data_IF_024642027373
#
_entry.id   IF_024642027373
#
_cell.length_a   1.000
_cell.length_b   1.000
_cell.length_c   1.000
_cell.angle_alpha   90.00
_cell.angle_beta   90.00
_cell.angle_gamma   90.00
#
_symmetry.space_group_name_H-M   'P 1'
#
loop_
_entity.id
_entity.type
_entity.pdbx_description
1 polymer ?
#
# COMPACT_ATOMS: atom_id res chain seq x y z
N UNK A 1 27.14 22.00 -25.30
CA UNK A 1 28.17 21.74 -25.55
C UNK A 1 28.63 20.00 -24.73
N UNK A 2 28.70 19.01 -25.24
CA UNK A 2 28.83 18.13 -23.58
C UNK A 2 30.57 18.24 -23.29
N UNK A 3 30.12 18.01 -22.21
CA UNK A 3 31.27 18.11 -21.45
C UNK A 3 32.00 16.26 -21.46
N UNK A 4 32.69 16.14 -22.79
CA UNK A 4 32.82 14.42 -22.48
C UNK A 4 34.44 14.00 -21.69
N UNK A 5 34.99 15.23 -21.37
CA UNK A 5 35.78 14.92 -20.10
C UNK A 5 35.20 14.34 -18.89
N UNK A 6 34.23 15.01 -18.33
CA UNK A 6 33.47 14.33 -16.92
C UNK A 6 32.45 12.91 -17.56
N UNK A 7 32.15 12.96 -18.51
CA UNK A 7 32.43 11.10 -18.91
C UNK A 7 33.05 10.47 -18.88
N UNK A 8 34.00 10.67 -19.54
CA UNK A 8 35.52 9.94 -19.04
C UNK A 8 35.91 9.57 -17.63
N UNK A 9 35.61 10.51 -17.50
CA UNK A 9 35.84 10.49 -15.56
C UNK A 9 34.95 9.59 -15.46
N UNK A 10 33.64 9.79 -14.90
CA UNK A 10 32.37 8.46 -14.87
C UNK A 10 32.82 6.97 -15.31
N UNK A 11 33.52 6.93 -16.31
CA UNK A 11 33.63 5.38 -17.01
C UNK A 11 34.90 5.03 -16.52
N UNK A 12 35.94 5.81 -15.85
CA UNK A 12 36.94 5.22 -15.20
C UNK A 12 36.97 4.84 -13.95
N UNK A 13 35.98 5.86 -13.35
CA UNK A 13 35.46 5.59 -12.09
C UNK A 13 34.77 4.76 -11.77
N UNK A 14 34.02 3.96 -12.91
CA UNK A 14 32.79 2.59 -13.32
C UNK A 14 33.78 1.30 -13.12
N UNK A 15 34.90 1.48 -14.31
CA UNK A 15 35.68 0.33 -14.31
C UNK A 15 36.59 0.21 -13.80
N UNK A 16 36.73 1.10 -12.71
CA UNK A 16 37.87 0.98 -11.16
C UNK A 16 36.77 -0.10 -10.14
N UNK A 17 35.57 -0.38 -10.28
CA UNK A 17 34.63 -0.85 -9.39
C UNK A 17 34.69 -2.50 -9.76
N UNK A 18 34.91 -2.97 -11.06
CA UNK A 18 34.83 -4.25 -11.64
C UNK A 18 34.34 -5.10 -11.23
N UNK A 19 34.96 -5.35 -9.96
CA UNK A 19 34.98 -6.75 -9.08
C UNK A 19 34.71 -7.20 -7.52
N UNK A 20 33.97 -5.89 -7.36
CA UNK A 20 34.04 -5.40 -5.66
C UNK A 20 32.61 -5.96 -5.01
N UNK A 21 32.35 -6.76 -3.50
CA UNK A 21 31.18 -6.70 -3.07
C UNK A 21 30.89 -5.40 -2.67
N UNK A 22 29.04 -5.83 -2.56
CA UNK A 22 28.36 -4.54 -2.36
C UNK A 22 28.19 -4.01 -1.01
N UNK A 23 29.03 -4.37 -0.29
CA UNK A 23 29.11 -4.32 0.59
C UNK A 23 30.54 -2.88 0.93
N UNK A 24 31.50 -3.25 0.15
CA UNK A 24 32.49 -2.53 -0.43
C UNK A 24 32.23 -1.16 -1.12
N UNK A 25 30.92 -1.13 -1.43
CA UNK A 25 30.77 0.08 -2.36
C UNK A 25 30.03 1.22 -1.59
N UNK A 26 30.03 0.85 -0.46
CA UNK A 26 29.57 1.82 0.98
C UNK A 26 30.09 3.02 0.67
N UNK A 27 31.51 2.79 0.86
CA UNK A 27 31.76 4.71 1.45
C UNK A 27 32.03 5.38 0.01
N UNK A 28 31.59 4.56 -1.66
CA UNK A 28 31.78 5.26 -2.95
C UNK A 28 30.71 5.79 -3.16
N UNK A 29 29.61 5.22 -2.06
CA UNK A 29 27.88 5.99 -2.73
C UNK A 29 27.80 7.27 -2.70
N UNK A 30 28.26 7.96 -2.42
CA UNK A 30 28.19 10.00 -3.22
C UNK A 30 29.22 9.90 -3.87
N UNK A 31 29.85 9.25 -4.14
CA UNK A 31 30.66 9.62 -5.66
C UNK A 31 29.85 8.74 -6.12
N UNK A 32 29.14 7.99 -6.26
CA UNK A 32 28.50 6.87 -7.59
C UNK A 32 26.97 7.73 -7.66
N UNK A 33 26.62 8.51 -6.78
CA UNK A 33 25.35 9.39 -6.97
C UNK A 33 25.40 10.79 -7.78
N UNK A 34 26.79 11.24 -7.30
CA UNK A 34 26.73 12.27 -8.26
C UNK A 34 27.40 11.92 -9.47
N UNK A 35 27.56 11.43 -10.22
CA UNK A 35 28.62 10.30 -11.23
C UNK A 35 26.94 9.90 -12.13
N UNK A 36 25.94 9.34 -11.27
CA UNK A 36 25.21 9.20 -11.97
C UNK A 36 23.97 10.98 -12.36
N UNK A 37 24.25 11.46 -11.62
CA UNK A 37 23.61 12.58 -11.76
C UNK A 37 23.91 13.21 -13.32
N UNK A 38 25.19 13.19 -13.49
CA UNK A 38 26.10 14.04 -14.42
C UNK A 38 25.35 12.67 -16.04
N UNK A 39 25.88 11.54 -15.32
CA UNK A 39 25.18 11.09 -16.67
C UNK A 39 23.76 11.76 -16.80
N UNK A 40 22.36 11.26 -16.19
CA UNK A 40 21.40 12.33 -16.19
C UNK A 40 21.08 13.12 -16.84
N UNK A 41 21.99 14.03 -16.09
CA UNK A 41 21.82 15.62 -16.93
C UNK A 41 22.41 16.02 -18.75
N UNK A 42 23.23 14.55 -18.81
CA UNK A 42 23.99 14.96 -20.58
C UNK A 42 22.82 14.17 -20.58
N UNK A 43 22.23 13.17 -20.46
CA UNK A 43 21.20 12.60 -21.77
C UNK A 43 19.95 13.13 -21.64
N UNK A 44 19.47 14.20 -20.54
CA UNK A 44 18.38 15.12 -20.74
C UNK A 44 18.90 16.51 -21.74
N UNK A 45 19.95 16.37 -22.10
CA UNK A 45 20.72 17.77 -23.16
C UNK A 45 20.67 17.09 -24.43
N UNK A 46 20.23 16.00 -24.70
CA UNK A 46 20.30 15.39 -26.32
C UNK A 46 18.90 15.97 -26.87
N UNK A 47 18.95 16.34 -27.79
CA UNK A 47 17.29 16.71 -28.42
C UNK A 47 17.03 15.38 -28.93
N UNK A 48 15.37 15.06 -28.63
CA UNK A 48 14.87 13.99 -28.77
C UNK A 48 14.14 13.86 -30.98
N UNK A 49 15.16 14.28 -31.45
CA UNK A 49 14.76 13.95 -33.33
C UNK A 49 14.04 12.69 -33.24
N UNK A 50 12.84 12.55 -33.30
CA UNK A 50 11.88 11.71 -33.63
C UNK A 50 11.95 11.22 -35.21
N UNK A 51 11.99 10.66 -35.96
CA UNK A 51 11.23 10.18 -37.18
C UNK A 51 9.96 9.58 -36.97
N UNK A 52 8.76 10.06 -37.78
CA UNK A 52 7.65 9.53 -37.83
C UNK A 52 7.84 7.94 -38.63
N UNK A 53 6.53 6.74 -38.94
CA UNK A 53 6.74 6.44 -39.79
C UNK A 53 4.95 5.71 -39.73
N UNK A 54 4.17 5.73 -40.74
CA UNK A 54 2.64 5.54 -40.33
C UNK A 54 2.92 4.00 -41.25
N UNK A 55 2.43 2.56 -40.34
CA UNK A 55 1.59 2.02 -41.53
C UNK A 55 0.73 1.07 -40.16
N UNK A 56 -0.72 1.46 -40.75
CA UNK A 56 -1.92 1.06 -41.06
C UNK A 56 -0.95 -0.64 -41.69
N UNK A 57 -2.14 -1.69 -41.22
CA UNK A 57 -3.12 -1.98 -41.87
C UNK A 57 -4.22 -2.87 -41.24
N UNK A 58 -4.92 -2.81 -42.04
CA UNK A 58 -6.66 -3.61 -41.49
C UNK A 58 -6.70 -5.02 -41.66
N UNK A 59 -6.93 -5.70 -40.50
CA UNK A 59 -8.36 -6.70 -41.13
C UNK A 59 -9.53 -7.24 -40.52
N UNK A 60 -10.33 -7.37 -41.54
CA UNK A 60 -11.66 -8.18 -41.06
C UNK A 60 -11.69 -9.30 -41.08
N UNK A 61 -12.99 -9.54 -39.97
CA UNK A 61 -13.84 -10.98 -39.64
C UNK A 61 -14.38 -11.30 -39.09
N UNK A 62 -15.65 -10.66 -38.23
CA UNK A 62 -16.96 -11.81 -39.22
C UNK A 62 -17.91 -12.45 -37.73
N UNK A 63 -18.54 -12.39 -37.36
CA UNK A 63 -19.33 -13.07 -36.57
C UNK A 63 -19.85 -14.55 -37.22
N UNK A 64 -19.92 -15.62 -36.58
CA UNK A 64 -21.68 -15.92 -36.30
C UNK A 64 -22.18 -16.95 -35.45
N UNK A 65 -23.52 -16.30 -34.81
CA UNK A 65 -23.96 -16.80 -33.92
C UNK A 65 -24.71 -18.41 -34.42
N UNK A 66 -25.70 -19.30 -33.63
CA UNK A 66 -26.60 -19.61 -33.93
C UNK A 66 -27.75 -19.69 -32.76
N UNK A 67 -29.15 -19.37 -32.87
CA UNK A 67 -29.79 -19.46 -31.86
C UNK A 67 -30.61 -20.39 -31.81
N UNK A 68 -31.54 -20.50 -30.31
CA UNK A 68 -32.69 -21.50 -30.20
C UNK A 68 -32.27 -22.10 -28.77
N UNK A 69 -34.05 -22.68 -27.98
CA UNK A 69 -35.76 -22.36 -27.93
C UNK A 69 -35.53 -22.37 -26.40
N UNK A 70 -36.75 -21.50 -26.05
CA UNK A 70 -38.10 -22.23 -25.57
C UNK A 70 -38.11 -23.26 -24.45
N UNK A 71 -38.55 -23.38 -23.34
CA UNK A 71 -40.24 -23.22 -22.90
C UNK A 71 -40.17 -23.22 -21.80
N UNK A 72 -41.67 -23.10 -20.95
CA UNK A 72 -42.27 -22.82 -19.67
C UNK A 72 -42.66 -24.03 -19.36
N UNK A 73 -42.45 -24.44 -17.44
CA UNK A 73 -43.73 -23.71 -16.77
C UNK A 73 -43.44 -24.06 -15.60
N UNK A 74 -44.19 -23.86 -14.22
CA UNK A 74 -44.99 -23.76 -13.39
C UNK A 74 -44.76 -24.67 -12.27
N UNK A 75 -44.55 -24.18 -11.33
CA UNK A 75 -45.09 -24.56 -9.63
C UNK A 75 -45.93 -25.01 -9.16
N UNK A 76 -46.46 -25.76 -8.25
CA UNK A 76 -45.87 -26.03 -7.08
C UNK A 76 -46.21 -27.26 -6.28
N UNK A 77 -46.40 -27.55 -4.81
CA UNK A 77 -46.11 -27.21 -3.84
C UNK A 77 -45.52 -28.10 -2.83
N UNK A 78 -44.87 -27.78 -2.01
CA UNK A 78 -45.10 -28.18 0.01
C UNK A 78 -44.88 -29.50 0.63
N UNK A 79 -43.89 -29.62 0.96
CA UNK A 79 -44.63 -30.24 2.66
C UNK A 79 -43.46 -30.59 3.51
N UNK A 80 -43.05 -30.49 4.74
CA UNK A 80 -41.76 -30.33 5.87
C UNK A 80 -42.58 -30.29 7.16
N UNK A 81 -43.28 -31.22 7.87
CA UNK A 81 -43.02 -30.54 9.00
C UNK A 81 -42.02 -31.06 9.83
N UNK A 82 -41.83 -30.21 10.95
CA UNK A 82 -41.54 -31.23 12.13
C UNK A 82 -41.57 -30.45 13.88
N UNK A 83 -41.73 -30.82 14.64
CA UNK A 83 -42.24 -30.14 16.20
C UNK A 83 -40.89 -30.91 17.27
N UNK A 84 -40.71 -30.24 18.12
CA UNK A 84 -40.42 -30.48 19.86
C UNK A 84 -38.37 -31.10 19.52
N UNK A 85 -37.72 -31.14 21.10
CA UNK A 85 -38.66 -30.42 21.74
C UNK A 85 -37.32 -31.13 22.76
N UNK A 86 -36.46 -30.02 23.99
CA UNK A 86 -36.05 -30.33 25.24
C UNK A 86 -34.02 -31.00 24.78
N UNK A 87 -33.39 -29.91 25.27
CA UNK A 87 -32.85 -29.54 26.54
C UNK A 87 -31.78 -30.80 27.07
N UNK A 88 -30.65 -30.25 27.45
CA UNK A 88 -29.54 -30.84 28.14
C UNK A 88 -28.85 -29.88 28.74
N UNK A 89 -28.70 -29.58 29.95
CA UNK A 89 -27.85 -28.64 30.67
C UNK A 89 -26.61 -29.57 30.90
N UNK A 90 -25.48 -29.45 31.03
CA UNK A 90 -24.55 -30.37 31.32
C UNK A 90 -23.17 -29.13 31.60
N UNK A 91 -22.43 -29.31 32.93
CA UNK A 91 -21.53 -27.82 33.25
C UNK A 91 -20.00 -27.94 32.44
N UNK A 92 -19.01 -27.30 33.47
CA UNK A 92 -17.77 -26.89 32.93
C UNK A 92 -17.23 -26.86 31.78
N UNK A 93 -15.94 -25.81 31.60
CA UNK A 93 -15.17 -25.69 30.63
C UNK A 93 -14.79 -24.34 30.41
N UNK A 94 -13.60 -23.76 30.41
CA UNK A 94 -12.92 -22.45 29.83
C UNK A 94 -12.73 -22.47 28.52
N UNK A 95 -14.29 -22.25 27.19
CA UNK A 95 -14.00 -22.15 26.31
C UNK A 95 -13.69 -20.42 25.92
N UNK A 96 -12.66 -20.11 26.70
CA UNK A 96 -12.04 -18.72 25.74
C UNK A 96 -11.36 -18.50 24.34
N UNK A 97 -10.40 -18.89 24.20
CA UNK A 97 -10.17 -19.57 23.11
C UNK A 97 -10.84 -19.77 21.66
N UNK A 98 -11.75 -20.41 21.62
CA UNK A 98 -12.87 -20.80 20.79
C UNK A 98 -13.97 -19.22 19.80
N UNK A 99 -13.92 -18.30 21.21
CA UNK A 99 -14.61 -17.36 21.23
C UNK A 99 -13.74 -16.43 20.10
N UNK A 100 -12.94 -16.15 20.69
CA UNK A 100 -11.55 -15.23 19.76
C UNK A 100 -11.40 -15.44 18.46
N UNK A 101 -10.53 -17.03 18.46
CA UNK A 101 -10.88 -17.09 16.72
C UNK A 101 -12.13 -16.92 16.13
N UNK A 102 -13.32 -17.12 16.43
CA UNK A 102 -14.22 -16.78 15.86
C UNK A 102 -14.40 -15.45 15.18
N UNK A 103 -14.67 -14.76 16.86
CA UNK A 103 -14.38 -13.06 16.41
C UNK A 103 -13.31 -12.70 15.86
N UNK A 104 -12.34 -13.08 15.16
CA UNK A 104 -11.24 -12.56 14.37
C UNK A 104 -11.61 -12.96 13.36
N UNK A 105 -12.08 -14.41 13.01
CA UNK A 105 -12.48 -14.58 11.50
C UNK A 105 -13.64 -13.85 11.14
N UNK A 106 -14.68 -13.23 11.95
CA UNK A 106 -15.72 -12.42 11.67
C UNK A 106 -15.27 -10.93 11.77
N UNK A 107 -14.32 -10.56 12.05
CA UNK A 107 -13.85 -8.92 11.28
C UNK A 107 -13.05 -9.28 10.25
N UNK A 108 -12.45 -10.14 10.01
CA UNK A 108 -11.93 -10.48 8.51
C UNK A 108 -12.70 -10.64 7.58
N UNK A 109 -14.02 -11.76 7.77
CA UNK A 109 -14.78 -11.46 6.97
C UNK A 109 -15.97 -10.48 6.45
N UNK A 110 -15.98 -9.63 7.59
CA UNK A 110 -16.68 -8.17 7.57
C UNK A 110 -15.75 -7.28 6.26
N UNK A 111 -14.42 -7.10 6.23
CA UNK A 111 -14.03 -6.64 5.55
C UNK A 111 -13.80 -7.15 3.97
N UNK A 112 -14.31 -8.38 3.89
CA UNK A 112 -14.05 -9.21 2.97
C UNK A 112 -15.49 -9.10 2.48
N UNK A 113 -16.54 -8.94 2.72
CA UNK A 113 -17.44 -9.27 2.39
C UNK A 113 -17.60 -7.93 1.25
N UNK A 114 -17.11 -6.36 2.35
CA UNK A 114 -17.43 -4.88 1.83
C UNK A 114 -16.47 -5.05 1.23
N UNK A 115 -15.63 -5.68 0.30
CA UNK A 115 -14.70 -5.89 -1.01
C UNK A 115 -15.22 -6.67 -1.48
N UNK A 116 -15.95 -7.74 -1.46
CA UNK A 116 -16.96 -8.38 -2.71
C UNK A 116 -18.25 -7.55 -3.25
N UNK A 117 -18.80 -6.41 -2.56
CA UNK A 117 -19.36 -5.53 -2.88
C UNK A 117 -19.58 -4.83 -3.89
N UNK A 118 -20.05 -5.10 -4.86
CA UNK A 118 -19.86 -5.09 -6.72
C UNK A 118 -19.71 -3.54 -7.18
N UNK A 119 -20.41 -2.42 -6.51
CA UNK A 119 -20.24 -1.65 -6.92
C UNK A 119 -18.83 -0.34 -5.74
N UNK A 120 -18.28 -1.50 -5.16
CA UNK A 120 -17.16 -0.46 -4.31
C UNK A 120 -15.99 -1.42 -4.99
N UNK A 121 -16.12 -2.74 -5.28
CA UNK A 121 -15.31 -3.38 -6.10
C UNK A 121 -14.61 -3.11 -7.58
N UNK A 122 -15.68 -2.65 -8.07
CA UNK A 122 -15.80 -1.89 -9.83
C UNK A 122 -14.66 -1.00 -9.35
N UNK A 123 -14.87 -0.31 -8.78
CA UNK A 123 -14.02 1.20 -8.16
C UNK A 123 -12.95 1.16 -8.32
N UNK A 124 -12.09 0.34 -7.08
CA UNK A 124 -10.91 -0.04 -6.48
C UNK A 124 -10.45 -0.61 -7.96
N UNK A 125 -10.77 -1.99 -8.35
CA UNK A 125 -10.52 -2.84 -9.45
C UNK A 125 -10.26 -1.85 -10.47
N UNK A 126 -10.90 -0.42 -11.29
CA UNK A 126 -11.15 0.12 -12.17
C UNK A 126 -9.92 1.62 -12.26
N UNK A 127 -9.64 1.61 -10.68
CA UNK A 127 -9.10 2.63 -10.71
C UNK A 127 -7.57 2.01 -10.49
N UNK A 128 -7.08 0.83 -9.39
CA UNK A 128 -5.94 0.14 -9.32
C UNK A 128 -5.68 -0.44 -10.71
N UNK A 129 -6.51 -0.65 -11.54
CA UNK A 129 -5.75 -1.76 -13.27
C UNK A 129 -5.38 -0.31 -14.18
N UNK A 130 -6.21 0.96 -13.46
CA UNK A 130 -5.83 2.12 -14.51
C UNK A 130 -4.63 2.80 -14.35
N UNK A 131 -3.57 2.37 -13.24
CA UNK A 131 -2.14 2.58 -12.94
C UNK A 131 -2.32 4.12 -13.04
N UNK A 132 -3.13 5.19 -12.35
CA UNK A 132 -3.06 6.46 -12.22
C UNK A 132 -2.00 6.91 -11.48
N UNK A 133 -1.46 8.22 -11.62
CA UNK A 133 -0.68 8.88 -11.19
C UNK A 133 -1.24 9.84 -10.25
N UNK A 134 -1.43 9.46 -8.72
CA UNK A 134 -2.12 10.04 -7.90
C UNK A 134 -1.42 11.81 -7.40
N UNK A 135 -0.29 11.77 -7.86
CA UNK A 135 0.82 12.79 -7.74
C UNK A 135 0.61 13.65 -8.60
N UNK A 136 -0.07 13.57 -9.77
CA UNK A 136 -0.42 14.92 -10.83
C UNK A 136 -0.85 15.84 -10.92
N UNK A 137 -1.79 15.79 -9.40
CA UNK A 137 -2.24 17.08 -9.00
C UNK A 137 -1.21 17.71 -7.59
N UNK A 138 -0.49 18.49 -8.50
CA UNK A 138 0.30 19.65 -7.30
C UNK A 138 -0.84 20.57 -6.77
N UNK A 139 -0.39 20.26 -5.53
CA UNK A 139 -1.56 21.03 -4.49
C UNK A 139 0.13 22.01 -3.75
N UNK A 140 -0.09 23.40 -3.41
CA UNK A 140 1.26 24.03 -3.33
C UNK A 140 0.67 24.43 -1.84
N UNK A 141 -0.11 23.56 -1.30
CA UNK A 141 -0.46 23.65 0.43
C UNK A 141 0.19 22.98 1.02
N UNK A 142 1.56 23.11 0.96
CA UNK A 142 3.00 23.01 1.86
C UNK A 142 3.23 24.11 2.37
N UNK A 143 3.28 25.12 2.59
CA UNK A 143 3.65 26.00 2.89
C UNK A 143 3.83 26.29 4.60
N UNK A 144 3.42 25.39 5.14
CA UNK A 144 3.15 25.83 6.68
C UNK A 144 3.30 24.18 7.84
N UNK A 145 3.10 23.44 6.63
CA UNK A 145 3.05 22.09 8.07
C UNK A 145 3.89 20.88 6.68
N UNK A 146 4.16 19.88 7.50
CA UNK A 146 4.74 18.88 7.01
C UNK A 146 3.62 18.13 5.40
N UNK A 147 4.22 17.87 4.62
CA UNK A 147 3.34 17.86 3.16
C UNK A 147 2.47 16.23 3.30
N UNK A 148 3.15 15.44 4.07
CA UNK A 148 2.40 14.05 4.66
C UNK A 148 1.27 14.51 5.65
N UNK A 149 1.34 15.36 6.77
CA UNK A 149 0.59 15.40 7.08
C UNK A 149 -1.04 16.78 6.73
N UNK A 150 -0.22 17.28 6.08
CA UNK A 150 -1.33 17.68 5.41
C UNK A 150 -2.38 16.59 4.50
N UNK A 151 -1.62 16.05 3.70
CA UNK A 151 -1.97 14.45 2.77
C UNK A 151 -3.32 13.73 3.69
N UNK A 152 -2.61 13.32 4.64
CA UNK A 152 -3.64 12.43 6.30
C UNK A 152 -4.73 13.42 6.03
N UNK A 153 -5.11 14.59 5.89
CA UNK A 153 -6.18 16.16 6.49
C UNK A 153 -7.16 15.68 5.58
N UNK A 154 -6.53 15.57 4.13
CA UNK A 154 -7.51 15.54 3.02
C UNK A 154 -8.63 14.88 2.50
N UNK A 155 -8.51 13.95 3.29
CA UNK A 155 -10.03 13.37 3.43
C UNK A 155 -10.87 13.09 4.69
N UNK A 156 -11.53 14.13 4.90
CA UNK A 156 -12.85 14.09 5.11
C UNK A 156 -13.99 13.56 4.22
N UNK A 157 -15.32 12.98 4.35
CA UNK A 157 -16.27 12.77 3.81
C UNK A 157 -16.42 13.20 2.27
N UNK A 158 -16.61 12.13 1.25
CA UNK A 158 -16.31 12.59 0.02
C UNK A 158 -15.21 12.80 -0.87
N UNK A 159 -13.62 12.54 0.08
CA UNK A 159 -12.45 12.73 -0.84
C UNK A 159 -12.86 12.04 -1.81
N UNK A 160 -11.31 12.27 -3.21
CA UNK A 160 -11.28 11.48 -4.06
C UNK A 160 -10.47 10.28 -4.58
N UNK A 161 -10.78 9.63 -5.30
CA UNK A 161 -9.09 8.26 -4.97
C UNK A 161 -7.76 8.62 -5.03
N UNK A 162 -7.43 9.66 -5.32
CA UNK A 162 -6.17 10.67 -5.48
C UNK A 162 -6.01 11.12 -4.53
N UNK A 163 -7.17 11.69 -4.06
CA UNK A 163 -6.61 12.10 -2.05
C UNK A 163 -6.45 10.99 -1.43
N UNK A 164 -8.04 9.78 -1.03
CA UNK A 164 -7.58 8.88 -0.38
C UNK A 164 -5.92 8.20 -0.44
N UNK A 165 -5.39 7.92 -1.59
CA UNK A 165 -4.26 7.31 -2.04
C UNK A 165 -2.82 8.03 -1.75
N UNK A 166 -2.74 9.51 -1.91
CA UNK A 166 -2.32 10.29 -1.03
C UNK A 166 -1.75 10.19 0.16
N UNK A 167 -3.29 10.64 0.71
CA UNK A 167 -3.02 9.73 2.45
C UNK A 167 -2.53 8.41 2.72
N UNK A 168 -2.60 7.77 2.04
CA UNK A 168 -2.42 6.68 2.74
C UNK A 168 -0.45 6.72 2.06
N UNK A 169 0.08 7.16 1.17
CA UNK A 169 1.19 7.51 1.17
C UNK A 169 2.24 8.18 2.02
N UNK A 170 0.99 9.45 2.43
CA UNK A 170 1.16 10.31 3.86
C UNK A 170 1.24 9.14 4.75
N UNK A 171 0.64 8.19 5.32
CA UNK A 171 0.46 7.05 6.15
C UNK A 171 1.96 6.03 6.35
N UNK A 172 2.07 5.70 5.16
CA UNK A 172 3.04 4.92 4.92
C UNK A 172 4.64 5.24 5.31
N UNK A 173 4.71 6.89 4.33
CA UNK A 173 6.29 7.42 4.61
C UNK A 173 6.32 7.71 6.05
N UNK A 174 5.21 8.84 6.98
CA UNK A 174 5.78 8.64 8.09
C UNK A 174 5.83 7.35 9.54
N UNK A 175 5.15 6.22 8.91
CA UNK A 175 5.57 5.05 9.59
C UNK A 175 6.52 4.55 9.33
N UNK A 176 7.28 4.79 8.12
CA UNK A 176 8.36 4.04 7.63
C UNK A 176 9.20 4.70 8.62
N UNK A 177 9.44 6.06 8.66
CA UNK A 177 10.67 6.65 9.47
C UNK A 177 10.09 6.55 10.47
N UNK A 178 9.04 6.13 11.27
CA UNK A 178 8.95 5.79 12.60
C UNK A 178 9.82 4.55 12.88
N UNK A 179 9.00 3.56 11.87
CA UNK A 179 10.07 2.05 12.52
C UNK A 179 11.35 1.95 11.87
N UNK A 180 11.86 2.93 11.38
CA UNK A 180 13.11 3.01 10.90
C UNK A 180 13.72 3.74 12.33
N UNK A 181 13.47 5.03 12.77
CA UNK A 181 13.74 5.32 14.04
C UNK A 181 13.79 4.78 15.11
N UNK A 182 12.74 3.92 14.78
CA UNK A 182 12.46 2.76 16.58
C UNK A 182 13.37 1.86 16.47
N UNK A 183 13.80 1.41 15.28
CA UNK A 183 14.92 0.43 15.03
C UNK A 183 16.24 0.78 15.46
N UNK A 184 16.73 2.03 15.08
CA UNK A 184 17.75 3.29 15.69
C UNK A 184 17.72 3.30 16.98
N UNK A 185 16.86 3.29 17.57
CA UNK A 185 16.70 4.14 18.81
C UNK A 185 16.55 2.68 20.11
N UNK A 186 16.23 0.98 19.45
CA UNK A 186 16.16 0.44 20.44
C UNK A 186 16.30 -0.95 20.00
N UNK A 187 16.87 -0.91 18.95
CA UNK A 187 17.08 -2.09 18.25
C UNK A 187 16.33 -3.35 17.78
N UNK A 188 14.98 -2.95 17.57
CA UNK A 188 13.78 -3.67 17.13
C UNK A 188 12.69 -2.76 16.74
N UNK A 189 11.32 -3.06 16.18
CA UNK A 189 10.20 -2.13 16.01
C UNK A 189 9.09 -3.05 16.10
N UNK A 190 8.14 -2.38 16.20
CA UNK A 190 6.29 -2.33 16.43
C UNK A 190 6.34 -2.74 14.93
N UNK A 191 6.37 -2.79 13.90
CA UNK A 191 6.26 -3.56 12.66
C UNK A 191 6.52 -4.74 12.65
N UNK A 192 7.88 -5.20 13.28
CA UNK A 192 7.96 -6.72 13.63
C UNK A 192 7.76 -7.03 14.63
N UNK A 193 7.52 -6.84 15.63
CA UNK A 193 7.02 -7.42 16.51
C UNK A 193 5.86 -7.74 16.47
N UNK A 194 5.13 -6.91 15.73
CA UNK A 194 2.94 -7.19 15.07
C UNK A 194 3.24 -8.57 14.10
N UNK A 195 4.45 -8.19 13.85
CA UNK A 195 4.17 -9.17 12.52
C UNK A 195 4.27 -10.38 12.73
N UNK A 196 5.12 -11.14 13.45
CA UNK A 196 5.10 -11.85 14.35
C UNK A 196 4.25 -12.54 15.19
N UNK A 197 3.76 -11.78 16.55
CA UNK A 197 2.26 -11.79 17.30
C UNK A 197 1.49 -10.80 17.42
N UNK A 198 0.66 -10.51 16.21
CA UNK A 198 -0.40 -9.96 15.74
C UNK A 198 -1.45 -9.69 17.08
N UNK A 199 -1.71 -11.19 17.59
CA UNK A 199 -2.43 -10.49 18.91
C UNK A 199 -1.73 -10.57 20.20
N UNK A 200 -0.88 -9.87 20.36
CA UNK A 200 -0.17 -8.76 21.81
C UNK A 200 -0.34 -7.59 21.44
N UNK A 201 -1.61 -7.44 22.16
CA UNK A 201 -1.87 -5.65 21.79
C UNK A 201 -0.80 -5.23 22.94
N UNK A 202 -0.36 -4.09 22.00
CA UNK A 202 0.56 -3.08 22.92
C UNK A 202 0.46 -1.26 22.34
N UNK A 203 0.56 -0.63 23.52
CA UNK A 203 0.35 0.99 23.27
C UNK A 203 1.65 1.66 22.27
N UNK A 204 1.69 1.74 21.27
CA UNK A 204 2.51 2.76 20.61
C UNK A 204 2.48 4.01 20.73
N UNK A 205 1.36 5.11 21.47
CA UNK A 205 1.28 6.34 22.04
C UNK A 205 2.36 6.48 22.51
N UNK A 206 3.06 6.37 23.13
CA UNK A 206 4.01 6.59 24.61
C UNK A 206 5.40 6.86 23.20
N UNK A 207 5.50 5.97 22.56
CA UNK A 207 7.07 6.20 21.73
C UNK A 207 6.61 7.01 20.37
N UNK A 208 5.64 6.45 19.90
CA UNK A 208 4.95 7.94 19.10
C UNK A 208 5.03 9.31 19.45
N UNK A 209 4.56 9.37 20.60
CA UNK A 209 4.64 10.57 21.19
C UNK A 209 6.37 11.50 21.40
N UNK A 210 7.21 10.19 21.90
CA UNK A 210 8.83 10.42 21.65
C UNK A 210 9.20 10.38 20.25
N UNK A 211 9.36 10.05 19.61
CA UNK A 211 9.29 10.21 17.67
C UNK A 211 9.06 11.86 17.68
N UNK A 212 7.62 11.93 17.65
CA UNK A 212 7.07 13.25 17.24
C UNK A 212 7.52 14.57 18.50
N UNK A 213 8.47 14.23 19.55
CA UNK A 213 9.48 15.32 19.95
C UNK A 213 10.65 15.40 19.54
N UNK A 214 10.83 14.00 19.29
CA UNK A 214 12.77 13.80 18.96
C UNK A 214 13.03 14.24 17.47
N UNK A 215 12.33 14.32 16.66
CA UNK A 215 12.20 14.65 15.49
C UNK A 215 12.66 16.33 15.19
N UNK A 216 13.89 16.55 14.13
CA UNK A 216 14.22 17.76 14.17
C UNK A 216 12.87 18.43 12.85
N UNK A 217 12.29 17.92 12.46
CA UNK A 217 10.42 18.63 11.82
C UNK A 217 9.73 18.44 12.96
N UNK A 218 9.41 20.01 13.42
CA UNK A 218 8.51 20.27 13.95
C UNK A 218 7.11 20.24 13.06
N UNK A 219 6.16 19.33 13.66
CA UNK A 219 4.81 19.08 12.77
C UNK A 219 4.07 20.08 14.02
N UNK A 220 3.31 20.80 13.44
CA UNK A 220 2.34 21.83 13.98
C UNK A 220 0.99 21.02 14.14
N UNK A 221 0.74 19.90 13.26
CA UNK A 221 -0.37 19.11 13.93
C UNK A 221 0.14 17.57 14.21
N UNK A 222 0.55 17.54 15.51
CA UNK A 222 1.49 16.07 16.03
C UNK A 222 0.08 15.22 16.22
N UNK A 223 -1.36 15.74 16.43
CA UNK A 223 -1.91 15.11 16.28
C UNK A 223 -2.34 14.06 15.22
N UNK A 224 -2.67 14.81 14.04
CA UNK A 224 -2.64 13.95 12.79
C UNK A 224 -1.40 13.40 12.38
N UNK A 225 -0.10 13.85 12.98
CA UNK A 225 0.80 12.98 12.48
C UNK A 225 0.95 11.63 13.26
N UNK A 226 0.39 11.66 14.52
CA UNK A 226 0.52 10.23 15.40
C UNK A 226 -0.70 9.61 15.03
N UNK A 227 -2.32 10.04 14.27
CA UNK A 227 -3.09 9.08 13.90
C UNK A 227 -2.37 8.61 12.58
N UNK A 228 -1.82 9.32 11.68
CA UNK A 228 -1.34 8.35 10.37
C UNK A 228 -0.36 7.96 10.68
N UNK A 229 0.78 7.92 11.75
CA UNK A 229 1.80 7.26 11.99
C UNK A 229 1.21 5.66 12.27
N UNK A 230 0.16 5.82 13.32
CA UNK A 230 -1.08 4.65 14.15
C UNK A 230 -1.03 3.58 12.33
N UNK A 231 -2.00 4.81 11.99
CA UNK A 231 -2.80 3.94 10.51
C UNK A 231 -1.38 3.33 9.30
N UNK A 232 -0.65 4.29 9.45
CA UNK A 232 0.73 3.42 8.62
C UNK A 232 1.65 2.21 8.76
N UNK A 233 1.64 2.37 10.70
CA UNK A 233 2.29 0.99 11.32
C UNK A 233 1.20 -0.13 10.85
N UNK A 234 0.04 0.10 11.55
CA UNK A 234 -0.91 -1.50 10.32
C UNK A 234 -0.84 -1.36 9.47
N UNK A 235 -0.79 -0.50 7.92
CA UNK A 235 -0.50 -1.32 7.06
C UNK A 235 0.63 -1.86 6.77
N UNK A 236 1.64 -1.19 7.06
CA UNK A 236 2.83 -2.14 7.08
C UNK A 236 3.32 -3.44 7.99
N UNK A 237 2.79 -3.66 8.93
CA UNK A 237 2.44 -5.13 9.63
C UNK A 237 1.65 -5.73 8.76
N UNK A 238 0.33 -5.06 8.19
CA UNK A 238 -0.02 -6.73 7.06
C UNK A 238 0.69 -7.08 5.91
N UNK A 239 0.99 -5.77 5.57
CA UNK A 239 2.35 -6.09 4.44
C UNK A 239 3.26 -6.85 4.50
N UNK A 240 3.93 -6.59 6.05
CA UNK A 240 4.51 -7.75 6.30
C UNK A 240 3.65 -9.23 6.35
N UNK A 241 2.66 -9.40 6.68
CA UNK A 241 2.20 -10.54 7.48
C UNK A 241 1.70 -11.00 5.91
N UNK A 242 1.02 -10.17 5.05
CA UNK A 242 0.72 -10.81 3.49
C UNK A 242 1.74 -11.42 2.44
N UNK A 243 2.85 -10.58 2.91
CA UNK A 243 3.86 -10.88 1.97
C UNK A 243 3.86 -10.14 0.49
N UNK A 244 3.28 -9.00 0.64
CA UNK A 244 3.50 -8.36 -1.03
C UNK A 244 2.66 -7.21 -0.55
N UNK A 245 3.62 -6.00 -0.69
CA UNK A 245 3.47 -4.84 -0.13
C UNK A 245 2.27 -3.98 -1.16
N UNK A 246 1.95 -4.51 -2.36
CA UNK A 246 0.77 -3.85 -3.30
C UNK A 246 -0.27 -4.32 -2.16
N UNK A 247 -0.33 -5.20 -1.17
CA UNK A 247 -1.64 -4.99 -0.62
C UNK A 247 -2.30 -3.77 -0.21
N UNK A 248 -1.29 -2.94 0.09
CA UNK A 248 -1.48 -1.69 0.96
C UNK A 248 -2.46 -0.81 -0.14
N UNK A 249 -2.02 -0.79 -1.53
CA UNK A 249 -2.50 -0.14 -2.91
C UNK A 249 -3.83 -0.29 -2.78
N UNK A 250 -4.47 -1.72 -1.81
CA UNK A 250 -5.96 -2.06 -2.20
C UNK A 250 -6.85 -1.68 -0.73
N UNK A 251 -6.11 -1.64 0.36
CA UNK A 251 -6.56 -0.99 1.63
C UNK A 251 -6.63 0.23 1.88
N UNK A 252 -5.62 1.34 1.04
CA UNK A 252 -5.50 2.57 1.56
C UNK A 252 -6.92 2.99 0.50
N UNK A 253 -7.41 2.49 -0.22
CA UNK A 253 -8.90 3.36 -0.71
C UNK A 253 -10.04 2.41 -0.12
N UNK A 254 -9.79 1.44 0.94
CA UNK A 254 -10.52 0.53 1.95
C UNK A 254 -10.18 0.91 3.57
N UNK A 255 -9.63 2.36 3.98
CA UNK A 255 -8.88 1.94 5.30
C UNK A 255 -9.72 2.46 6.05
N UNK A 256 -10.75 2.91 6.32
CA UNK A 256 -11.93 3.05 6.47
C UNK A 256 -12.17 1.87 7.27
N UNK A 257 -12.85 0.64 6.87
CA UNK A 257 -12.74 -0.48 7.04
C UNK A 257 -11.88 -1.48 7.55
N UNK A 258 -10.79 -1.38 7.13
CA UNK A 258 -9.50 -2.05 7.37
C UNK A 258 -9.20 -1.73 8.69
N UNK A 259 -9.25 -0.32 8.94
CA UNK A 259 -8.93 0.64 10.69
C UNK A 259 -9.45 -0.82 11.83
N UNK A 260 -11.02 -0.67 11.38
CA UNK A 260 -11.49 -1.72 12.37
C UNK A 260 -11.88 -2.90 12.41
N UNK A 261 -10.56 -3.51 11.56
CA UNK A 261 -9.93 -5.03 11.51
C UNK A 261 -9.32 -5.40 13.04
N UNK A 262 -9.30 -6.27 13.65
CA UNK A 262 -8.27 -6.51 14.87
C UNK A 262 -6.69 -6.77 14.25
N UNK A 263 -5.86 -6.60 14.93
CA UNK A 263 -4.35 -7.15 14.30
C UNK A 263 -4.72 -8.12 14.22
N UNK A 264 -5.44 -9.07 15.27
CA UNK A 264 -5.01 -10.61 15.28
C UNK A 264 -5.95 -11.38 14.08
N UNK A 265 -6.85 -10.92 13.61
CA UNK A 265 -7.69 -10.84 12.43
C UNK A 265 -6.64 -11.00 11.39
N UNK A 266 -5.57 -10.46 11.32
CA UNK A 266 -4.92 -10.25 9.96
C UNK A 266 -4.27 -11.87 9.33
N UNK A 267 -4.16 -12.84 10.19
CA UNK A 267 -3.91 -13.70 9.61
C UNK A 267 -4.96 -14.61 9.12
N UNK A 268 -6.29 -14.37 9.77
CA UNK A 268 -7.41 -14.72 8.57
C UNK A 268 -7.67 -14.00 7.12
N UNK A 269 -7.50 -12.77 7.54
CA UNK A 269 -8.05 -11.83 6.75
C UNK A 269 -6.86 -12.05 5.23
N UNK A 270 -5.50 -12.33 5.61
CA UNK A 270 -4.69 -12.90 4.81
C UNK A 270 -4.88 -14.34 3.77
N UNK A 271 -5.55 -15.44 4.71
CA UNK A 271 -5.94 -16.55 4.32
C UNK A 271 -7.41 -16.01 3.54
N UNK A 272 -8.46 -14.96 3.27
CA UNK A 272 -9.59 -15.16 2.50
C UNK A 272 -8.67 -14.11 1.11
N UNK A 273 -8.11 -13.11 1.57
CA UNK A 273 -7.50 -12.92 0.14
C UNK A 273 -7.13 -13.31 -0.96
N UNK A 274 -6.25 -14.21 -0.06
CA UNK A 274 -5.43 -15.36 -1.22
C UNK A 274 -7.15 -16.25 -1.67
N UNK A 275 -7.24 -16.78 -0.95
CA UNK A 275 -8.93 -17.71 -1.27
C UNK A 275 -9.31 -16.93 -2.37
N UNK A 276 -9.32 -15.68 -2.39
CA UNK A 276 -10.54 -14.70 -3.46
C UNK A 276 -9.35 -14.99 -4.68
N UNK A 277 -8.43 -15.14 -4.88
CA UNK A 277 -7.74 -14.91 -6.37
C UNK A 277 -7.77 -13.83 -6.79
N UNK A 278 -8.29 -12.73 -7.48
CA UNK A 278 -8.14 -11.92 -8.24
C UNK A 278 -7.36 -10.46 -7.19
N UNK A 279 -8.22 -10.63 -5.99
CA UNK A 279 -7.40 -9.37 -4.81
C UNK A 279 -5.83 -9.88 -4.96
N UNK A 280 -5.65 -11.40 -4.74
CA UNK A 280 -4.18 -11.32 -4.65
C UNK A 280 -3.48 -11.76 -5.82
N UNK A 281 -3.83 -11.23 -7.15
CA UNK A 281 -3.24 -11.14 -7.91
C UNK A 281 -3.38 -10.12 -8.41
N UNK A 282 -4.45 -9.05 -8.03
CA UNK A 282 -3.98 -7.84 -7.99
C UNK A 282 -2.91 -7.05 -7.05
N UNK A 283 -3.10 -7.29 -5.92
CA UNK A 283 -2.41 -7.12 -4.13
C UNK A 283 -0.55 -7.51 -5.08
N UNK A 284 -0.46 -8.59 -6.05
CA UNK A 284 0.31 -8.84 -6.07
C UNK A 284 1.43 -8.20 -7.13
N UNK A 285 0.26 -7.85 -8.26
CA UNK A 285 0.72 -6.85 -10.08
C UNK A 285 0.98 -5.45 -9.36
N UNK A 286 0.16 -4.84 -8.28
CA UNK A 286 0.00 -3.36 -7.91
C UNK A 286 1.68 -3.03 -6.92
N UNK A 287 2.11 -4.19 -6.72
CA UNK A 287 3.31 -3.81 -5.29
C UNK A 287 4.42 -3.08 -5.76
N UNK A 288 5.22 -3.59 -7.10
CA UNK A 288 5.95 -2.90 -7.75
C UNK A 288 5.48 -1.33 -8.05
N UNK A 289 3.91 -1.07 -8.35
CA UNK A 289 3.45 0.58 -8.96
C UNK A 289 3.53 0.94 -7.33
N UNK A 290 3.04 0.06 -6.39
CA UNK A 290 3.11 1.01 -5.08
C UNK A 290 4.16 1.86 -4.87
N UNK A 291 5.17 0.68 -4.62
CA UNK A 291 6.63 1.40 -4.20
C UNK A 291 7.10 2.51 -5.30
N UNK A 292 6.88 2.44 -6.19
CA UNK A 292 7.10 3.40 -7.37
C UNK A 292 6.32 4.61 -7.39
N UNK A 293 4.91 4.67 -6.75
CA UNK A 293 3.89 5.72 -6.32
C UNK A 293 4.72 6.00 -4.76
N UNK A 294 5.73 5.34 -4.31
CA UNK A 294 5.88 6.17 -2.99
C UNK A 294 7.15 6.93 -2.93
N UNK A 295 8.26 5.80 -4.01
CA UNK A 295 9.43 6.73 -3.95
C UNK A 295 9.46 8.18 -4.27
N UNK A 296 8.15 8.41 -5.49
CA UNK A 296 8.09 9.14 -6.10
C UNK A 296 7.02 10.89 -4.83
N UNK A 297 7.04 9.62 -4.07
CA UNK A 297 5.98 11.04 -3.08
C UNK A 297 7.24 11.08 -2.43
N UNK A 298 7.94 10.60 -1.14
CA UNK A 298 9.23 10.43 -0.69
C UNK A 298 9.68 11.84 -1.30
N UNK A 299 10.26 11.53 -2.35
CA UNK A 299 11.06 12.49 -2.96
C UNK A 299 10.77 13.75 -3.22
N UNK A 300 9.38 14.10 -3.25
CA UNK A 300 8.94 15.53 -3.03
C UNK A 300 9.37 15.86 -2.20
N UNK A 301 8.71 15.50 -0.87
CA UNK A 301 8.91 15.32 0.80
C UNK A 301 9.84 15.72 1.02
N UNK A 302 11.38 15.53 0.35
CA UNK A 302 12.65 15.57 0.65
C UNK A 302 13.20 16.55 -0.23
N UNK A 303 12.41 17.07 -1.19
CA UNK A 303 12.80 18.59 -1.28
C UNK A 303 12.14 19.96 -0.49
N UNK A 304 11.29 19.67 0.27
CA UNK A 304 10.35 20.53 1.34
C UNK A 304 11.16 20.78 2.91
N UNK A 305 12.10 19.83 2.79
CA UNK A 305 12.84 19.59 4.27
C UNK A 305 14.36 20.36 3.97
N UNK A 306 14.37 21.02 2.61
CA UNK A 306 15.94 21.58 2.50
C UNK A 306 15.60 23.44 2.03
N UNK A 307 14.44 23.49 2.37
CA UNK A 307 13.91 24.88 2.49
C UNK A 307 13.34 25.52 3.70
#
# INVERSE_FOLDING_TARGET
>A
MINISAIAEAIQNLSRLGAISTQDLIPYRTKLEQTLRIIERTLDTIPSEAPRSETSLQHSSQQPTPTTSITCSETPPSSGTSCATQSFVEETGENNDTTEEASEALDAQRLMDALQGARRSEKVFKYLSSRPDPLAQNGDDWVQEDPRVVDIRLCNRGCSLDACFRRGLGQRSLAIEFDEWEREAFGTSQVSGRSLAPQVIDDNSGLINRFLASNAISFKNKESASHGIRDGIRLLVFERIYGHVGVSAILILLFTLFREVKYGSFVALKHLLRKSGAWHDLAKDKSLWLTACQIRYDARHTMWRKI
#
